data_IF_370634397782
#
_entry.id   IF_370634397782
#
_cell.length_a   1.000
_cell.length_b   1.000
_cell.length_c   1.000
_cell.angle_alpha   90.00
_cell.angle_beta   90.00
_cell.angle_gamma   90.00
#
_symmetry.space_group_name_H-M   'P 1'
#
loop_
_entity.id
_entity.type
_entity.pdbx_description
1 polymer ?
#
# COMPACT_ATOMS: atom_id res chain seq x y z
N UNK A 1 -26.45 -7.54 12.91
CA UNK A 1 -25.21 -8.52 12.14
C UNK A 1 -24.27 -8.41 13.28
N UNK A 2 -23.86 -10.11 13.55
CA UNK A 2 -22.68 -10.21 14.12
C UNK A 2 -21.29 -9.38 13.82
N UNK A 3 -20.60 -8.77 14.58
CA UNK A 3 -18.82 -8.02 14.25
C UNK A 3 -18.61 -8.42 13.03
N UNK A 4 -18.11 -8.28 12.03
CA UNK A 4 -17.16 -8.23 10.65
C UNK A 4 -15.35 -9.17 11.84
N UNK A 5 -15.64 -10.08 11.20
CA UNK A 5 -14.44 -10.75 11.92
C UNK A 5 -13.03 -10.19 11.70
N UNK A 6 -12.17 -9.78 12.57
CA UNK A 6 -10.69 -9.21 12.51
C UNK A 6 -9.95 -9.49 10.86
N UNK A 7 -9.46 -8.70 10.51
CA UNK A 7 -8.68 -8.93 9.04
C UNK A 7 -7.29 -9.64 9.48
N UNK A 8 -7.09 -10.61 8.93
CA UNK A 8 -5.74 -11.54 8.85
C UNK A 8 -5.02 -11.63 8.01
N UNK A 9 -5.14 -11.36 6.54
CA UNK A 9 -4.64 -11.39 5.58
C UNK A 9 -5.32 -10.25 4.66
N UNK A 10 -4.33 -9.72 3.61
CA UNK A 10 -4.73 -8.16 2.85
C UNK A 10 -4.28 -8.97 1.42
N UNK A 11 -4.64 -8.53 -0.04
CA UNK A 11 -4.23 -8.64 -0.52
C UNK A 11 -3.37 -7.31 -1.56
N UNK A 12 -2.64 -7.25 -1.89
CA UNK A 12 -1.56 -5.68 -2.21
C UNK A 12 -1.07 -6.13 -3.21
N UNK A 13 -0.50 -4.86 -3.57
CA UNK A 13 0.99 -4.58 -4.91
C UNK A 13 2.36 -4.37 -3.67
N UNK A 14 3.25 -5.55 -3.50
CA UNK A 14 4.61 -5.05 -2.95
C UNK A 14 5.20 -4.21 -3.67
N UNK A 15 5.71 -3.45 -2.81
CA UNK A 15 6.46 -1.86 -3.58
C UNK A 15 7.96 -2.00 -3.57
N UNK A 16 8.26 -2.62 -2.61
CA UNK A 16 9.94 -3.34 -2.48
C UNK A 16 10.53 -4.61 -3.19
N UNK A 17 11.13 -3.66 -4.44
CA UNK A 17 11.20 -4.65 -5.44
C UNK A 17 12.65 -4.33 -5.52
N UNK A 18 13.47 -4.85 -6.85
CA UNK A 18 15.14 -5.28 -6.89
C UNK A 18 15.24 -3.52 -7.56
N UNK A 19 14.09 -3.12 -8.30
CA UNK A 19 13.93 -1.80 -8.98
C UNK A 19 13.66 -0.73 -8.17
N UNK A 20 12.90 -0.62 -6.80
CA UNK A 20 12.45 -0.11 -6.33
C UNK A 20 13.25 0.33 -4.63
N UNK A 21 14.16 -0.46 -4.97
CA UNK A 21 14.49 -0.70 -3.29
C UNK A 21 15.82 0.27 -2.70
N UNK A 22 16.32 0.68 -3.94
CA UNK A 22 17.79 2.10 -3.61
C UNK A 22 17.18 3.32 -3.85
N UNK A 23 15.62 3.59 -4.03
CA UNK A 23 14.78 4.98 -4.48
C UNK A 23 14.23 4.83 -3.04
N UNK A 24 13.27 3.70 -2.91
CA UNK A 24 12.75 3.61 -1.49
C UNK A 24 13.47 4.14 -0.19
N UNK A 25 14.56 3.46 -0.31
CA UNK A 25 15.59 3.19 1.00
C UNK A 25 16.05 4.85 1.48
N UNK A 26 16.51 5.08 0.09
CA UNK A 26 17.24 6.80 -0.20
C UNK A 26 16.17 7.50 0.59
N UNK A 27 14.77 7.72 0.22
CA UNK A 27 13.84 8.24 0.89
C UNK A 27 13.18 8.21 1.85
N UNK A 28 13.08 6.67 2.09
CA UNK A 28 12.79 6.94 3.65
C UNK A 28 13.71 7.18 4.76
N UNK A 29 15.25 6.86 4.54
CA UNK A 29 16.13 7.44 5.32
C UNK A 29 16.20 8.44 5.67
N UNK A 30 15.61 9.38 4.07
CA UNK A 30 16.48 10.72 4.29
C UNK A 30 14.90 11.56 5.33
N UNK A 31 13.22 11.12 5.04
CA UNK A 31 12.57 11.37 5.73
C UNK A 31 12.48 11.08 7.11
N UNK A 32 13.31 9.52 7.75
CA UNK A 32 13.52 9.19 9.08
C UNK A 32 14.36 10.29 9.95
N UNK A 33 15.39 10.80 9.01
CA UNK A 33 16.32 11.31 9.57
C UNK A 33 16.24 12.84 10.04
N UNK A 34 15.18 13.67 9.29
CA UNK A 34 14.60 14.53 9.44
C UNK A 34 13.23 14.68 10.55
N UNK A 35 12.27 13.75 10.40
CA UNK A 35 11.15 13.75 11.35
C UNK A 35 11.68 13.34 12.59
N UNK A 36 12.42 12.46 12.64
CA UNK A 36 12.36 11.78 14.27
C UNK A 36 13.90 12.69 14.97
N UNK A 37 14.65 13.46 14.12
CA UNK A 37 15.65 14.73 14.40
C UNK A 37 14.86 15.98 15.96
N UNK A 38 14.81 16.26 16.89
CA UNK A 38 14.73 16.76 18.23
C UNK A 38 14.71 18.77 17.61
N UNK A 39 15.60 18.67 16.34
CA UNK A 39 15.30 20.64 16.10
C UNK A 39 14.04 20.55 14.94
N UNK A 40 14.04 19.09 14.72
CA UNK A 40 12.79 19.45 13.52
C UNK A 40 11.37 18.65 13.92
N UNK A 41 10.65 17.73 14.01
CA UNK A 41 9.41 17.14 14.34
C UNK A 41 9.34 16.55 15.71
N UNK A 42 10.44 15.90 16.07
CA UNK A 42 10.66 14.85 17.22
C UNK A 42 9.88 13.87 17.14
N UNK A 43 9.31 13.20 15.80
CA UNK A 43 8.59 11.94 15.90
C UNK A 43 9.18 10.87 16.37
N UNK A 44 8.80 9.58 17.46
CA UNK A 44 9.39 8.76 17.80
C UNK A 44 9.82 7.75 16.30
N UNK A 45 11.07 7.15 16.27
CA UNK A 45 11.94 6.51 15.23
C UNK A 45 11.11 4.98 14.90
N UNK A 46 10.01 4.51 15.80
CA UNK A 46 9.05 3.68 15.97
C UNK A 46 7.73 3.58 15.22
N UNK A 47 7.35 5.01 15.03
CA UNK A 47 6.99 5.52 14.05
C UNK A 47 7.00 5.17 12.85
N UNK A 48 7.89 5.12 12.09
CA UNK A 48 8.29 5.21 11.44
C UNK A 48 7.85 3.64 10.29
N UNK A 49 7.33 3.57 9.52
CA UNK A 49 7.51 2.15 9.03
C UNK A 49 8.57 1.70 8.29
N UNK A 50 8.92 0.32 9.15
CA UNK A 50 10.12 -0.41 8.18
C UNK A 50 9.67 -0.25 6.66
N UNK A 51 10.92 -0.40 6.04
CA UNK A 51 11.14 -0.48 4.53
C UNK A 51 10.63 -1.61 3.76
N UNK A 52 10.59 -2.61 4.29
CA UNK A 52 10.07 -4.24 3.65
C UNK A 52 8.68 -4.16 4.35
N UNK A 53 8.13 -3.34 4.81
CA UNK A 53 6.21 -3.65 4.61
C UNK A 53 5.70 -2.44 4.35
N UNK A 54 6.62 -1.70 3.00
CA UNK A 54 5.73 -0.59 1.95
C UNK A 54 4.92 -1.24 0.91
N UNK A 55 3.75 -1.13 1.01
CA UNK A 55 2.76 -1.77 -0.12
C UNK A 55 1.59 -0.56 -0.58
N UNK A 56 1.11 -0.73 -1.52
CA UNK A 56 -0.11 -0.55 -1.59
C UNK A 56 -1.95 -1.99 -1.21
N UNK A 57 -2.38 -1.57 -0.24
CA UNK A 57 -3.28 -2.14 -0.32
C UNK A 57 -4.50 -2.23 -0.99
N UNK A 58 -4.81 -3.46 -1.61
CA UNK A 58 -6.21 -3.32 -2.44
C UNK A 58 -7.39 -4.12 -1.76
N UNK A 59 -7.37 -4.54 -0.62
CA UNK A 59 -7.55 -5.02 0.11
C UNK A 59 -7.95 -5.93 1.06
N UNK A 60 -8.48 -5.81 2.29
CA UNK A 60 -8.20 -6.97 3.35
C UNK A 60 -9.28 -8.54 3.51
N UNK A 61 -8.63 -9.07 4.16
CA UNK A 61 -9.48 -10.74 4.36
C UNK A 61 -9.13 -11.28 5.29
N UNK A 62 -10.07 -12.01 5.89
CA UNK A 62 -10.26 -12.66 7.10
C UNK A 62 -10.44 -14.18 7.24
N UNK A 63 -9.46 -14.94 7.77
CA UNK A 63 -9.56 -16.52 7.49
C UNK A 63 -8.83 -16.91 8.98
N UNK A 64 -10.01 -16.96 9.65
CA UNK A 64 -9.40 -17.39 11.65
C UNK A 64 -9.13 -19.08 11.11
N UNK A 65 -8.13 -19.37 11.61
CA UNK A 65 -7.77 -20.69 11.45
C UNK A 65 -7.31 -21.21 9.97
N UNK A 66 -7.08 -20.17 9.36
CA UNK A 66 -6.45 -19.96 7.88
C UNK A 66 -7.97 -20.83 6.84
N UNK A 67 -9.11 -21.24 7.62
CA UNK A 67 -9.97 -21.57 6.88
C UNK A 67 -10.43 -20.85 5.52
N UNK A 68 -10.15 -21.31 4.15
CA UNK A 68 -10.54 -20.36 3.55
C UNK A 68 -9.40 -19.86 2.46
N UNK A 69 -8.29 -19.82 3.01
CA UNK A 69 -6.96 -19.19 2.64
C UNK A 69 -6.60 -20.29 1.42
N UNK A 70 -6.36 -21.48 1.17
CA UNK A 70 -6.14 -21.83 0.00
C UNK A 70 -6.96 -21.53 -0.85
N UNK A 71 -8.30 -21.17 -0.73
CA UNK A 71 -9.00 -20.58 -1.62
C UNK A 71 -8.72 -19.70 -2.41
N UNK A 72 -7.99 -18.25 -1.88
CA UNK A 72 -7.60 -17.03 -2.04
C UNK A 72 -6.37 -17.24 -2.90
N UNK A 73 -5.45 -18.14 -2.15
CA UNK A 73 -3.98 -18.51 -3.10
C UNK A 73 -4.88 -19.12 -3.99
N UNK A 74 -5.78 -20.03 -4.51
CA UNK A 74 -5.63 -20.77 -5.78
C UNK A 74 -6.48 -19.12 -6.60
N UNK A 75 -7.51 -18.71 -6.39
CA UNK A 75 -8.16 -17.58 -7.07
C UNK A 75 -6.68 -16.66 -7.67
N UNK A 76 -6.21 -16.04 -6.82
CA UNK A 76 -4.76 -15.02 -7.14
C UNK A 76 -3.86 -16.06 -8.22
N UNK A 77 -3.94 -17.40 -8.19
CA UNK A 77 -3.02 -17.83 -9.10
C UNK A 77 -3.50 -18.15 -10.15
N UNK A 78 -4.81 -18.11 -10.57
CA UNK A 78 -5.55 -18.02 -11.87
C UNK A 78 -5.98 -16.67 -12.21
N UNK A 79 -5.45 -15.47 -11.46
CA UNK A 79 -5.58 -14.35 -12.35
C UNK A 79 -4.32 -14.38 -13.55
N UNK A 80 -5.06 -13.41 -14.42
CA UNK A 80 -3.74 -13.15 -15.31
C UNK A 80 -4.34 -11.59 -15.45
N UNK A 81 -3.01 -10.81 -15.33
CA UNK A 81 -2.87 -8.96 -14.78
C UNK A 81 -3.01 -8.55 -16.91
N UNK A 82 -2.67 -8.87 -17.63
CA UNK A 82 -2.19 -8.87 -19.14
C UNK A 82 -3.93 -8.42 -18.83
N UNK A 83 -4.90 -9.81 -18.65
CA UNK A 83 -6.65 -10.00 -19.49
C UNK A 83 -7.19 -8.60 -18.50
N UNK A 84 -7.02 -8.52 -17.78
CA UNK A 84 -7.50 -7.37 -16.76
C UNK A 84 -7.22 -5.83 -17.31
N UNK A 85 -5.99 -5.68 -17.54
CA UNK A 85 -5.71 -4.39 -17.94
C UNK A 85 -6.29 -4.11 -19.42
N UNK A 86 -5.80 -5.04 -20.54
CA UNK A 86 -6.76 -5.43 -21.85
C UNK A 86 -8.12 -4.99 -21.55
N UNK A 87 -8.99 -5.19 -20.39
CA UNK A 87 -10.02 -5.07 -20.36
C UNK A 87 -10.51 -3.35 -20.03
N UNK A 88 -9.61 -2.85 -19.11
CA UNK A 88 -9.54 -1.26 -18.75
C UNK A 88 -9.65 -0.98 -20.09
N UNK A 89 -8.30 -0.93 -20.95
CA UNK A 89 -8.21 -0.68 -22.17
C UNK A 89 -9.06 -0.46 -22.83
N UNK A 90 -9.56 -1.69 -23.06
CA UNK A 90 -10.66 -1.64 -23.88
C UNK A 90 -12.15 -0.85 -23.44
N UNK A 91 -12.52 -0.69 -23.00
CA UNK A 91 -13.06 -0.28 -21.98
C UNK A 91 -13.19 1.79 -22.20
N UNK A 92 -12.01 2.04 -21.91
CA UNK A 92 -11.57 3.46 -22.28
C UNK A 92 -10.92 3.64 -23.79
N UNK A 93 -10.90 2.79 -24.86
CA UNK A 93 -11.29 3.07 -26.66
C UNK A 93 -12.42 3.53 -26.90
N UNK A 94 -13.50 2.77 -25.89
CA UNK A 94 -14.74 2.87 -26.40
C UNK A 94 -15.60 4.65 -26.34
N UNK A 95 -14.55 4.99 -25.43
CA UNK A 95 -14.90 6.76 -25.02
C UNK A 95 -13.88 7.84 -25.69
N UNK A 96 -12.93 7.40 -26.34
CA UNK A 96 -12.03 7.97 -27.19
C UNK A 96 -11.91 7.34 -28.48
N UNK A 97 -12.98 8.58 -29.39
CA UNK A 97 -12.18 8.14 -30.82
C UNK A 97 -11.30 8.81 -31.33
N UNK A 98 -9.92 8.04 -31.58
CA UNK A 98 -8.90 8.64 -32.70
C UNK A 98 -7.96 8.30 -32.04
N UNK A 99 -6.52 7.91 -32.02
CA UNK A 99 -5.38 8.06 -32.97
C UNK A 99 -4.72 6.98 -33.08
N UNK A 100 -4.03 7.06 -34.43
CA UNK A 100 -3.38 5.47 -35.38
C UNK A 100 -1.58 5.21 -34.19
N UNK A 101 -2.27 4.21 -33.98
CA UNK A 101 -0.41 3.12 -33.30
C UNK A 101 0.40 3.00 -34.60
N UNK A 102 1.62 3.56 -33.89
CA UNK A 102 3.14 2.98 -34.54
C UNK A 102 3.16 2.17 -33.22
N UNK A 103 3.87 1.47 -34.34
CA UNK A 103 4.12 -0.11 -33.42
C UNK A 103 5.83 0.08 -32.93
N UNK A 104 6.04 0.27 -31.53
CA UNK A 104 7.03 0.61 -30.75
C UNK A 104 8.29 -0.58 -31.06
N UNK A 105 9.34 -0.08 -31.45
CA UNK A 105 10.61 -0.87 -31.45
C UNK A 105 11.53 -1.24 -30.10
N UNK A 106 11.17 -1.87 -29.54
CA UNK A 106 11.63 -2.22 -28.29
C UNK A 106 11.26 -3.55 -27.49
N UNK A 107 11.27 -3.74 -25.93
CA UNK A 107 11.23 -4.57 -25.25
C UNK A 107 9.36 -4.10 -24.92
N UNK A 108 8.66 -4.81 -24.28
CA UNK A 108 7.23 -4.21 -23.98
C UNK A 108 7.41 -3.94 -22.92
N UNK A 109 6.87 -2.39 -22.92
CA UNK A 109 6.94 -1.75 -21.93
C UNK A 109 6.23 -2.42 -20.33
N UNK A 110 6.59 -2.26 -19.08
CA UNK A 110 6.15 -2.52 -18.43
C UNK A 110 4.57 -2.63 -18.04
N UNK A 111 3.27 -3.42 -17.69
CA UNK A 111 2.29 -3.42 -17.49
C UNK A 111 1.56 -2.11 -16.62
N UNK A 112 2.02 -2.19 -15.70
CA UNK A 112 2.02 -0.47 -14.57
C UNK A 112 3.13 -0.46 -13.76
N UNK A 113 3.43 1.09 -14.06
CA UNK A 113 4.66 1.72 -13.75
C UNK A 113 3.76 2.38 -12.25
N UNK A 114 4.18 2.80 -11.13
CA UNK A 114 4.07 3.43 -10.02
C UNK A 114 5.34 4.47 -9.61
N UNK A 115 4.83 5.95 -9.27
CA UNK A 115 4.97 7.14 -8.71
C UNK A 115 4.57 7.05 -7.67
N UNK A 116 5.42 7.34 -6.33
CA UNK A 116 4.89 7.84 -4.99
C UNK A 116 5.34 9.34 -4.80
N UNK A 117 4.19 10.08 -4.60
CA UNK A 117 5.19 11.63 -4.30
C UNK A 117 3.94 12.34 -3.48
N UNK A 118 4.39 13.15 -3.06
CA UNK A 118 3.96 14.06 -1.26
C UNK A 118 3.50 12.95 -0.32
N UNK A 119 2.66 14.01 0.91
CA UNK A 119 2.70 12.97 2.01
C UNK A 119 1.22 13.42 2.14
N UNK A 120 0.23 12.74 3.31
CA UNK A 120 -1.05 12.89 3.24
C UNK A 120 -1.10 12.15 4.66
N UNK A 121 -2.40 12.68 5.40
CA UNK A 121 -2.56 12.23 6.60
C UNK A 121 -4.11 11.74 6.88
N UNK A 122 -4.12 10.30 7.38
CA UNK A 122 -5.31 9.18 7.56
C UNK A 122 -6.35 10.33 8.13
N UNK A 123 -7.13 10.14 7.85
CA UNK A 123 -8.68 11.24 8.65
C UNK A 123 -8.47 10.97 10.31
N UNK A 124 -8.78 11.70 11.27
CA UNK A 124 -10.08 13.02 10.67
C UNK A 124 -9.00 14.69 11.01
N UNK A 125 -7.94 14.60 11.26
CA UNK A 125 -7.44 16.01 10.85
C UNK A 125 -5.62 15.95 11.06
N UNK A 126 -5.15 16.59 10.37
CA UNK A 126 -3.31 16.61 10.03
C UNK A 126 -2.89 17.01 11.42
N UNK A 127 -3.90 18.12 12.03
CA UNK A 127 -3.54 18.44 13.51
C UNK A 127 -3.46 17.35 14.75
N UNK A 128 -3.92 16.15 14.26
CA UNK A 128 -3.98 14.80 15.28
C UNK A 128 -3.63 13.53 14.40
N UNK A 129 -3.11 13.84 13.80
CA UNK A 129 -2.48 12.31 12.39
C UNK A 129 -1.61 11.38 13.47
N UNK A 130 -2.41 10.27 13.03
CA UNK A 130 -1.80 9.24 13.77
C UNK A 130 -0.63 7.90 12.58
N UNK A 131 -1.46 8.42 11.50
CA UNK A 131 -1.05 7.54 10.30
C UNK A 131 -0.84 8.65 8.92
N UNK A 132 0.56 8.61 8.63
CA UNK A 132 0.92 9.30 6.91
C UNK A 132 1.16 8.45 6.10
N UNK A 133 0.70 9.05 4.82
CA UNK A 133 0.74 7.85 3.59
C UNK A 133 1.24 9.02 2.66
N UNK A 134 2.25 8.19 1.61
CA UNK A 134 2.41 8.26 0.33
C UNK A 134 1.57 7.96 -0.65
N UNK A 135 0.48 8.65 -1.51
CA UNK A 135 -0.28 8.04 -2.45
C UNK A 135 0.95 8.17 -3.92
N UNK A 136 -0.38 6.84 -4.79
CA UNK A 136 0.75 6.74 -5.62
C UNK A 136 0.15 7.91 -6.60
N UNK A 137 0.77 8.39 -8.06
CA UNK A 137 -0.01 9.76 -8.25
C UNK A 137 -0.27 8.60 -9.88
N UNK A 138 -2.08 8.66 -10.50
CA UNK A 138 -2.79 8.29 -10.86
C UNK A 138 -3.64 9.09 -11.51
N UNK A 139 -3.12 10.14 -12.46
CA UNK A 139 -3.84 10.64 -13.07
C UNK A 139 -4.75 10.05 -13.84
N UNK A 140 -4.75 9.28 -14.76
CA UNK A 140 -5.65 8.86 -15.53
C UNK A 140 -6.69 7.87 -14.81
N UNK A 141 -6.19 7.12 -13.18
CA UNK A 141 -7.02 6.39 -12.74
C UNK A 141 -6.52 4.69 -13.09
N UNK A 142 -5.46 4.40 -14.00
CA UNK A 142 -5.54 3.41 -14.30
C UNK A 142 -5.16 2.07 -13.52
N UNK A 143 -4.35 2.73 -12.57
CA UNK A 143 -3.61 2.06 -11.19
C UNK A 143 -5.20 1.55 -10.16
N UNK A 144 -5.50 2.88 -10.23
CA UNK A 144 -7.00 2.34 -9.29
C UNK A 144 -7.77 1.19 -10.11
N UNK A 145 -8.36 1.38 -11.16
CA UNK A 145 -9.09 0.97 -11.82
C UNK A 145 -8.43 -0.68 -11.77
N UNK A 146 -7.30 -1.13 -12.06
CA UNK A 146 -6.94 -1.92 -11.93
C UNK A 146 -7.33 -2.80 -10.67
N UNK A 147 -6.75 -1.52 -9.69
CA UNK A 147 -6.67 -2.50 -8.09
C UNK A 147 -8.40 -2.56 -7.74
N UNK A 148 -9.27 -2.07 -8.13
CA UNK A 148 -10.93 -2.08 -8.48
C UNK A 148 -10.97 -3.22 -8.96
N UNK A 149 -10.74 -3.97 -9.78
CA UNK A 149 -11.31 -5.59 -10.83
C UNK A 149 -10.45 -6.25 -9.99
N UNK A 150 -9.54 -6.32 -9.23
CA UNK A 150 -8.56 -7.17 -8.63
C UNK A 150 -9.62 -7.22 -7.41
N UNK A 151 -9.73 -6.46 -6.69
CA UNK A 151 -10.69 -6.31 -5.51
C UNK A 151 -11.94 -6.77 -5.52
N UNK A 152 -12.81 -6.25 -6.63
CA UNK A 152 -14.15 -7.30 -7.08
C UNK A 152 -14.02 -8.68 -7.18
N UNK A 153 -12.86 -8.80 -7.73
CA UNK A 153 -12.70 -10.59 -8.55
C UNK A 153 -12.86 -11.08 -6.86
N UNK A 154 -12.01 -10.77 -5.85
CA UNK A 154 -12.18 -11.40 -4.52
C UNK A 154 -13.40 -11.30 -3.34
N UNK A 155 -14.07 -9.99 -3.86
CA UNK A 155 -15.57 -9.94 -3.60
C UNK A 155 -16.34 -10.59 -3.93
N UNK A 156 -16.59 -11.06 -5.50
CA UNK A 156 -17.32 -11.82 -6.07
C UNK A 156 -17.26 -12.94 -5.07
N UNK A 157 -16.10 -13.72 -5.25
CA UNK A 157 -15.83 -15.18 -4.48
C UNK A 157 -16.17 -15.18 -3.47
N UNK A 158 -16.52 -14.13 -2.65
CA UNK A 158 -17.28 -14.23 -1.09
C UNK A 158 -16.01 -14.61 -0.17
N UNK A 159 -14.20 -13.97 -0.84
CA UNK A 159 -13.04 -14.35 -0.15
C UNK A 159 -13.20 -12.89 0.79
N UNK A 160 -13.70 -11.65 0.26
CA UNK A 160 -13.58 -10.23 0.59
C UNK A 160 -14.62 -9.71 0.89
N UNK A 161 -14.39 -8.55 2.57
CA UNK A 161 -15.66 -7.82 2.15
C UNK A 161 -16.18 -6.75 1.36
N UNK A 162 -17.46 -6.55 1.11
CA UNK A 162 -17.86 -5.77 0.49
C UNK A 162 -17.58 -4.47 1.46
N UNK A 163 -16.87 -3.20 1.04
CA UNK A 163 -17.01 -2.06 1.94
C UNK A 163 -17.73 -0.70 1.11
N UNK A 164 -18.47 0.29 1.86
CA UNK A 164 -18.61 1.55 1.60
C UNK A 164 -18.12 2.74 1.26
N UNK A 165 -17.13 2.05 1.15
CA UNK A 165 -15.42 3.04 0.96
C UNK A 165 -14.96 2.98 -0.53
N UNK A 166 -14.88 3.82 -1.12
CA UNK A 166 -14.31 3.71 -2.07
C UNK A 166 -12.59 3.33 -2.07
N UNK A 167 -11.96 2.64 -2.64
CA UNK A 167 -10.46 2.14 -2.62
C UNK A 167 -9.59 3.49 -2.24
N UNK A 168 -8.99 3.27 -1.11
CA UNK A 168 -7.85 4.50 -1.42
C UNK A 168 -6.23 3.70 -1.23
N UNK A 169 -6.04 3.74 -2.29
CA UNK A 169 -4.33 3.16 -2.48
C UNK A 169 -3.57 4.22 -1.92
N UNK A 170 -2.29 3.53 -0.97
CA UNK A 170 -1.57 4.56 -0.20
C UNK A 170 -0.59 3.74 0.64
N UNK A 171 0.85 4.18 0.19
CA UNK A 171 1.71 3.32 1.15
C UNK A 171 1.94 3.99 2.42
N UNK A 172 1.80 3.43 3.34
CA UNK A 172 1.85 3.85 4.75
C UNK A 172 3.17 3.93 5.41
N UNK A 173 3.75 5.27 5.31
CA UNK A 173 5.28 6.01 5.52
C UNK A 173 5.36 5.73 7.66
N UNK A 174 4.13 6.43 8.14
CA UNK A 174 4.62 6.78 9.54
C UNK A 174 2.97 6.07 9.96
N UNK A 175 3.27 5.61 10.94
CA UNK A 175 1.83 5.33 12.10
C UNK A 175 1.89 4.84 13.41
N UNK A 176 1.83 5.59 14.13
CA UNK A 176 1.80 6.29 15.55
C UNK A 176 1.30 4.45 16.36
N UNK A 177 1.02 3.73 16.24
CA UNK A 177 0.28 2.77 16.81
C UNK A 177 1.53 1.73 17.03
N UNK A 178 2.81 1.75 16.01
CA UNK A 178 3.54 1.12 16.46
C UNK A 178 4.88 1.48 17.30
N UNK A 179 4.19 2.69 17.79
CA UNK A 179 5.01 3.37 19.15
C UNK A 179 4.29 2.92 20.66
N UNK A 180 5.44 2.16 21.13
CA UNK A 180 4.97 1.49 22.30
C UNK A 180 5.01 2.68 23.26
N UNK A 181 4.14 2.74 24.59
CA UNK A 181 3.74 3.48 25.54
C UNK A 181 4.99 3.27 26.60
N UNK A 182 5.21 4.60 27.01
CA UNK A 182 5.90 4.20 28.22
C UNK A 182 4.84 3.65 29.35
N UNK A 183 5.53 2.84 29.80
CA UNK A 183 4.30 2.44 30.77
C UNK A 183 3.95 3.91 31.96
N UNK A 184 2.91 3.91 31.66
CA UNK A 184 2.28 4.53 32.94
C UNK A 184 1.52 3.70 34.14
N UNK A 185 2.12 3.06 34.57
CA UNK A 185 1.51 2.62 36.18
C UNK A 185 0.31 3.05 36.05
N UNK A 186 -0.97 2.50 36.15
CA UNK A 186 -2.39 2.31 36.12
C UNK A 186 -3.58 2.97 35.65
N UNK A 187 -3.53 1.57 34.76
CA UNK A 187 -5.15 0.90 34.30
C UNK A 187 -5.90 1.73 33.27
N UNK A 188 -5.84 2.80 33.30
CA UNK A 188 -6.45 3.35 31.84
C UNK A 188 -6.22 3.38 30.33
N UNK A 189 -6.58 2.96 29.61
CA UNK A 189 -6.80 2.66 28.07
C UNK A 189 -5.63 3.98 27.90
N UNK A 190 -4.49 3.35 27.52
CA UNK A 190 -3.73 4.57 26.69
C UNK A 190 -4.40 5.51 25.44
N UNK A 191 -4.91 6.57 25.58
CA UNK A 191 -4.63 7.03 24.33
C UNK A 191 -3.98 7.49 23.13
N UNK A 192 -4.56 7.21 21.89
CA UNK A 192 -3.45 6.42 21.14
C UNK A 192 -2.51 7.94 20.60
N UNK A 193 -1.49 7.71 20.57
CA UNK A 193 -0.45 8.75 20.06
C UNK A 193 -0.82 9.36 18.86
N UNK A 194 -1.02 10.74 19.13
CA UNK A 194 -1.26 11.68 17.79
C UNK A 194 -0.37 12.61 17.27
N UNK A 195 0.11 13.15 16.68
CA UNK A 195 0.93 14.33 15.86
C UNK A 195 0.07 15.64 15.32
N UNK A 196 1.08 16.68 15.49
CA UNK A 196 0.49 17.42 14.62
C UNK A 196 1.54 17.40 12.97
N UNK A 197 0.75 17.12 12.28
CA UNK A 197 1.70 16.67 10.86
C UNK A 197 1.37 17.85 9.76
N UNK A 198 0.94 18.75 10.35
CA UNK A 198 0.48 20.23 9.22
C UNK A 198 2.05 20.70 8.81
N UNK A 199 3.10 20.59 9.34
CA UNK A 199 4.46 21.23 8.93
C UNK A 199 4.86 20.50 8.13
N UNK A 200 4.37 18.80 8.78
CA UNK A 200 5.61 17.69 8.01
C UNK A 200 5.05 17.40 6.67
N UNK A 201 3.24 17.46 6.49
CA UNK A 201 2.90 17.58 5.07
C UNK A 201 2.84 19.01 4.47
N UNK A 202 3.15 19.80 4.90
CA UNK A 202 3.73 20.71 3.81
C UNK A 202 5.15 21.02 3.28
N UNK A 203 6.02 20.37 4.05
CA UNK A 203 7.60 20.02 3.78
C UNK A 203 7.63 19.08 2.90
N UNK A 204 7.31 17.83 3.05
CA UNK A 204 6.58 16.58 2.01
C UNK A 204 5.66 16.81 0.97
N UNK A 205 4.80 17.46 0.71
CA UNK A 205 4.00 17.81 0.29
C UNK A 205 3.91 17.60 -1.55
N UNK A 206 5.18 17.40 -2.20
CA UNK A 206 5.67 17.02 -3.51
C UNK A 206 6.85 16.55 -3.46
N UNK A 207 7.24 15.75 -2.00
CA UNK A 207 8.19 14.48 -2.00
C UNK A 207 8.20 13.75 -3.01
N UNK A 208 8.90 13.34 -3.93
CA UNK A 208 9.06 12.05 -4.90
C UNK A 208 9.65 11.09 -3.96
N UNK A 209 8.99 9.82 -3.19
CA UNK A 209 9.67 8.62 -2.32
C UNK A 209 10.48 7.41 -3.10
N UNK A 210 9.37 7.44 -4.95
CA UNK A 210 10.05 6.58 -5.85
C UNK A 210 9.17 6.60 -7.06
N UNK A 211 9.99 6.89 -8.32
CA UNK A 211 9.46 7.76 -9.88
C UNK A 211 9.25 6.36 -10.41
N UNK A 212 8.63 6.27 -11.83
CA UNK A 212 8.48 5.11 -12.11
C UNK A 212 8.86 3.64 -12.29
N UNK A 213 8.30 2.97 -10.97
CA UNK A 213 8.86 2.03 -10.72
C UNK A 213 7.74 1.27 -11.33
N UNK A 214 8.23 -0.01 -11.85
CA UNK A 214 7.35 -0.97 -12.54
C UNK A 214 6.63 -1.73 -11.30
N UNK A 215 5.32 -2.13 -11.50
CA UNK A 215 4.65 -2.92 -10.40
C UNK A 215 5.25 -4.46 -10.97
N UNK A 216 5.98 -5.31 -10.48
CA UNK A 216 6.29 -6.54 -10.68
C UNK A 216 5.12 -7.47 -10.30
N UNK A 217 4.67 -7.47 -9.02
CA UNK A 217 3.94 -8.36 -8.38
C UNK A 217 2.48 -8.01 -7.73
N UNK A 218 1.58 -8.75 -7.76
CA UNK A 218 0.54 -9.13 -6.84
C UNK A 218 0.40 -10.47 -5.64
N UNK A 219 0.11 -9.24 -4.68
CA UNK A 219 0.61 -10.78 -3.85
C UNK A 219 -0.69 -10.90 -2.06
N UNK A 220 -0.74 -12.13 -1.50
CA UNK A 220 -2.09 -11.80 -0.62
C UNK A 220 -0.65 -12.01 0.99
N UNK A 221 -0.83 -11.37 1.81
CA UNK A 221 0.38 -11.43 2.76
C UNK A 221 -0.51 -11.17 3.59
N UNK A 222 0.11 -12.51 5.01
CA UNK A 222 -0.24 -12.08 6.52
C UNK A 222 -0.18 -11.06 7.08
N UNK A 223 -1.23 -10.50 8.06
CA UNK A 223 -0.95 -9.44 9.05
C UNK A 223 -0.39 -9.84 10.12
N UNK A 224 0.39 -8.81 10.37
CA UNK A 224 1.50 -8.45 11.56
C UNK A 224 2.92 -8.66 10.94
N UNK A 225 3.33 -7.88 10.17
CA UNK A 225 5.59 -8.02 9.95
C UNK A 225 6.27 -8.59 10.75
N UNK A 226 7.48 -9.52 10.48
CA UNK A 226 7.95 -9.96 11.19
C UNK A 226 9.01 -9.27 11.12
N UNK A 227 9.99 -9.49 11.91
CA UNK A 227 12.00 -8.90 11.63
C UNK A 227 12.57 -9.81 11.12
N UNK A 228 13.23 -9.48 9.84
CA UNK A 228 14.36 -10.30 9.32
C UNK A 228 15.37 -10.34 9.94
N UNK A 229 16.06 -11.09 9.08
CA UNK A 229 17.68 -11.04 9.46
C UNK A 229 18.52 -10.10 9.23
N UNK A 230 18.38 -9.05 8.45
CA UNK A 230 18.87 -8.03 7.98
C UNK A 230 18.42 -6.37 9.49
N UNK A 231 17.07 -7.16 10.20
CA UNK A 231 16.91 -6.32 11.19
C UNK A 231 15.42 -5.41 10.59
N UNK A 232 15.24 -5.30 9.48
CA UNK A 232 14.22 -4.88 8.78
C UNK A 232 12.60 -5.74 9.16
N UNK A 233 11.53 -5.10 9.02
CA UNK A 233 10.25 -5.84 9.15
C UNK A 233 9.93 -5.77 7.45
N UNK A 234 9.52 -7.31 7.44
CA UNK A 234 8.67 -7.61 6.28
C UNK A 234 6.94 -8.58 6.63
N UNK A 235 5.89 -8.47 5.64
CA UNK A 235 4.95 -9.03 5.86
C UNK A 235 5.35 -10.77 4.69
N UNK A 236 4.67 -11.88 5.99
CA UNK A 236 4.72 -12.96 5.53
C UNK A 236 4.11 -13.13 4.00
N UNK A 237 4.36 -13.75 3.14
CA UNK A 237 3.61 -14.00 1.80
C UNK A 237 3.08 -15.42 1.69
N UNK A 238 2.11 -15.46 1.66
CA UNK A 238 1.21 -16.47 1.37
C UNK A 238 1.32 -17.22 0.07
N UNK A 239 0.73 -15.86 -1.12
CA UNK A 239 0.82 -16.33 -2.25
C UNK A 239 1.53 -15.02 -3.07
N UNK A 240 2.40 -14.83 -4.33
CA UNK A 240 2.74 -13.80 -5.24
C UNK A 240 2.10 -14.34 -6.72
N UNK A 241 1.80 -13.31 -7.59
CA UNK A 241 1.89 -13.41 -8.94
C UNK A 241 2.69 -12.58 -9.66
N UNK A 242 3.36 -12.90 -10.63
CA UNK A 242 3.94 -11.28 -11.62
C UNK A 242 3.19 -11.23 -12.12
N UNK A 243 3.14 -9.61 -12.75
CA UNK A 243 2.40 -8.84 -13.44
C UNK A 243 2.95 -9.38 -15.16
N UNK A 244 3.91 -10.06 -15.39
CA UNK A 244 4.12 -10.42 -16.67
C UNK A 244 2.86 -11.81 -17.40
#
# INVERSE_FOLDING_TARGET
MPPRPSPTHFLCLPLVTGASRHQLSASLSAFSADVTSPDSFAVPEQAIRPLGTLHLTIGVMSFPKNDGLDKAVALLKTLVPRKIMASINAAESVKSTEHSAQEPTGPPPPLLSVTLKGLHAMQPAASKASVLYAPPVDTEGTLLRFCENLRSTFQEAGLMAEENRPLLLHATIMNTIYVKGRNRKGGKRSEKLTIDARDILDRYNDYVWMEDVPIEKIAICKMGAKKQEDGDEAYEVEAEIEMT
#
